data_IF_363016124218
#
_entry.id   IF_363016124218
#
_cell.length_a   1.000
_cell.length_b   1.000
_cell.length_c   1.000
_cell.angle_alpha   90.00
_cell.angle_beta   90.00
_cell.angle_gamma   90.00
#
_symmetry.space_group_name_H-M   'P 1'
#
loop_
_entity.id
_entity.type
_entity.pdbx_description
1 polymer ?
#
# COMPACT_ATOMS: atom_id res chain seq x y z
N UNK A 1 13.03 -44.61 -17.05
CA UNK A 1 13.45 -43.72 -16.28
C UNK A 1 13.13 -42.35 -16.24
N UNK A 2 13.24 -41.69 -17.64
CA UNK A 2 12.53 -40.58 -17.91
C UNK A 2 10.83 -40.56 -17.81
N UNK A 3 9.98 -41.61 -18.56
CA UNK A 3 8.23 -41.80 -18.41
C UNK A 3 8.74 -41.50 -16.54
N UNK A 4 9.41 -42.31 -15.50
CA UNK A 4 9.00 -42.46 -14.26
C UNK A 4 9.14 -40.93 -13.77
N UNK A 5 9.89 -40.30 -14.18
CA UNK A 5 10.66 -38.61 -13.54
C UNK A 5 9.43 -37.91 -14.27
N UNK A 6 8.72 -38.28 -15.62
CA UNK A 6 7.59 -37.40 -15.96
C UNK A 6 5.88 -37.60 -14.98
N UNK A 7 6.07 -38.89 -14.68
CA UNK A 7 4.84 -39.15 -13.57
C UNK A 7 5.28 -38.77 -12.69
N UNK A 8 6.06 -38.59 -11.80
CA UNK A 8 6.25 -37.58 -10.67
C UNK A 8 6.99 -36.02 -10.33
N UNK A 9 6.39 -35.70 -11.70
CA UNK A 9 5.93 -34.48 -11.47
C UNK A 9 6.99 -33.66 -12.81
N UNK A 10 7.91 -33.97 -12.80
CA UNK A 10 9.25 -33.77 -13.98
C UNK A 10 9.12 -33.91 -15.44
N UNK A 11 7.75 -32.93 -16.18
CA UNK A 11 8.04 -33.61 -17.91
C UNK A 11 8.65 -32.92 -18.47
N UNK A 12 9.58 -32.22 -18.16
CA UNK A 12 10.45 -31.46 -18.93
C UNK A 12 11.36 -32.46 -19.41
N UNK A 13 11.74 -33.55 -20.23
CA UNK A 13 12.80 -34.20 -21.09
C UNK A 13 14.14 -33.93 -21.13
N UNK A 14 14.57 -32.54 -21.25
CA UNK A 14 15.67 -32.41 -21.40
C UNK A 14 16.11 -31.55 -20.03
N UNK A 15 15.68 -31.70 -18.79
CA UNK A 15 16.32 -31.21 -17.43
C UNK A 15 16.28 -32.77 -16.92
N UNK A 16 15.11 -33.57 -17.50
CA UNK A 16 15.28 -35.47 -16.56
C UNK A 16 16.74 -35.83 -17.03
N UNK A 17 16.72 -35.98 -18.71
CA UNK A 17 17.83 -36.20 -19.10
C UNK A 17 19.27 -35.77 -19.08
N UNK A 18 19.52 -34.44 -18.29
CA UNK A 18 20.38 -33.82 -18.05
C UNK A 18 20.61 -34.58 -16.79
N UNK A 19 19.72 -34.28 -15.16
CA UNK A 19 19.85 -35.18 -14.61
C UNK A 19 20.18 -36.01 -14.20
N UNK A 20 19.96 -37.14 -15.40
CA UNK A 20 20.31 -38.64 -15.12
C UNK A 20 21.43 -39.08 -15.76
N UNK A 21 21.92 -37.87 -16.71
CA UNK A 21 23.18 -38.03 -16.99
C UNK A 21 24.39 -37.90 -15.83
N UNK A 22 23.98 -36.69 -15.29
CA UNK A 22 24.91 -36.63 -14.17
C UNK A 22 25.11 -37.09 -12.86
N UNK A 23 23.98 -38.18 -12.84
CA UNK A 23 24.19 -38.91 -11.94
C UNK A 23 24.35 -40.34 -11.97
N UNK A 24 24.69 -40.71 -13.43
CA UNK A 24 25.24 -41.52 -13.81
C UNK A 24 24.23 -42.58 -14.13
N UNK A 25 23.00 -42.40 -14.79
CA UNK A 25 21.46 -43.21 -14.84
C UNK A 25 21.12 -43.85 -13.53
N UNK A 26 21.37 -43.07 -12.05
CA UNK A 26 20.58 -43.19 -10.82
C UNK A 26 19.43 -42.67 -11.18
N UNK A 27 18.09 -43.18 -10.74
CA UNK A 27 16.74 -42.70 -11.19
C UNK A 27 16.62 -41.51 -9.72
N UNK A 28 17.03 -42.34 -8.09
CA UNK A 28 16.95 -41.47 -7.21
C UNK A 28 17.91 -39.94 -7.42
N UNK A 29 19.40 -40.65 -7.45
CA UNK A 29 20.31 -39.42 -7.77
C UNK A 29 19.37 -38.12 -8.67
N UNK A 30 18.98 -38.55 -9.74
CA UNK A 30 18.25 -37.67 -10.84
C UNK A 30 17.02 -37.23 -10.22
N UNK A 31 16.53 -37.83 -9.83
CA UNK A 31 14.77 -37.22 -8.73
C UNK A 31 15.27 -36.00 -7.23
N UNK A 32 16.59 -36.59 -6.90
CA UNK A 32 17.22 -35.75 -6.07
C UNK A 32 17.57 -34.73 -6.28
N UNK A 33 18.24 -34.55 -7.53
CA UNK A 33 18.57 -33.11 -8.05
C UNK A 33 18.04 -32.28 -8.24
N UNK A 34 16.72 -32.89 -9.47
CA UNK A 34 15.33 -32.23 -9.81
C UNK A 34 14.26 -31.45 -8.69
N UNK A 35 14.43 -32.47 -7.58
CA UNK A 35 13.63 -31.70 -6.49
C UNK A 35 14.36 -30.51 -5.69
N UNK A 36 15.73 -30.77 -5.53
CA UNK A 36 16.97 -29.74 -5.31
C UNK A 36 17.14 -28.71 -6.04
N UNK A 37 17.02 -28.51 -7.35
CA UNK A 37 16.76 -27.66 -7.92
C UNK A 37 15.29 -27.04 -7.73
N UNK A 38 14.18 -27.47 -7.93
CA UNK A 38 12.70 -26.99 -7.49
C UNK A 38 12.89 -26.21 -6.26
N UNK A 39 13.43 -26.79 -5.17
CA UNK A 39 13.27 -26.00 -3.63
C UNK A 39 14.84 -25.04 -3.79
N UNK A 40 15.57 -25.25 -4.32
CA UNK A 40 16.73 -24.14 -4.50
C UNK A 40 16.37 -22.55 -4.06
N UNK A 41 15.07 -22.02 -4.33
CA UNK A 41 14.27 -20.77 -4.39
C UNK A 41 14.51 -21.03 -3.05
N UNK A 42 13.63 -21.68 -2.16
CA UNK A 42 13.09 -22.24 -1.21
C UNK A 42 14.06 -22.26 0.38
N UNK A 43 15.41 -22.79 -0.52
CA UNK A 43 16.56 -23.22 0.40
C UNK A 43 16.89 -21.48 0.25
N UNK A 44 17.38 -21.36 -0.68
CA UNK A 44 18.23 -19.91 -0.53
C UNK A 44 17.30 -18.80 0.42
N UNK A 45 16.02 -18.48 0.08
CA UNK A 45 14.84 -17.60 0.87
C UNK A 45 15.83 -18.24 2.37
N UNK A 46 15.20 -19.31 2.86
CA UNK A 46 15.64 -19.80 4.35
C UNK A 46 16.78 -19.55 4.75
N UNK A 47 18.06 -19.48 3.97
CA UNK A 47 19.48 -18.99 3.92
C UNK A 47 19.77 -17.76 4.46
N UNK A 48 19.29 -17.11 3.30
CA UNK A 48 19.10 -15.67 3.29
C UNK A 48 18.19 -14.49 4.54
N UNK A 49 17.16 -15.30 4.80
CA UNK A 49 15.97 -14.63 5.56
C UNK A 49 15.01 -13.85 4.69
N UNK A 50 15.37 -13.97 3.51
CA UNK A 50 14.42 -12.94 2.76
C UNK A 50 12.88 -13.00 2.71
N UNK A 51 11.92 -12.36 3.01
CA UNK A 51 10.27 -12.63 2.78
C UNK A 51 10.41 -13.26 1.49
N UNK A 52 9.06 -14.39 1.56
CA UNK A 52 9.07 -13.89 0.33
C UNK A 52 7.98 -13.01 -0.42
N UNK A 53 8.38 -12.49 -1.57
CA UNK A 53 7.00 -11.50 -2.64
C UNK A 53 6.14 -12.12 -2.47
N UNK A 54 4.81 -11.64 -2.17
CA UNK A 54 3.08 -12.02 -2.50
C UNK A 54 2.90 -11.34 -3.64
N UNK A 55 2.33 -11.98 -4.32
CA UNK A 55 1.84 -11.76 -5.75
C UNK A 55 0.20 -12.10 -5.57
N UNK A 56 -0.16 -10.86 -5.16
CA UNK A 56 -1.91 -10.46 -5.36
C UNK A 56 -2.90 -11.08 -6.60
N UNK A 57 -2.26 -10.86 -8.09
CA UNK A 57 -2.14 -11.17 -9.42
C UNK A 57 -2.23 -12.91 -9.50
N UNK A 58 -1.82 -13.07 -8.79
CA UNK A 58 -1.80 -14.93 -9.07
C UNK A 58 -2.68 -15.59 -9.02
N UNK A 59 -2.45 -16.58 -10.22
CA UNK A 59 -3.83 -17.36 -10.69
C UNK A 59 -3.92 -18.79 -9.93
N UNK A 60 -2.93 -18.96 -9.46
CA UNK A 60 -2.99 -19.82 -7.96
C UNK A 60 -3.40 -18.95 -6.59
N UNK A 61 -4.33 -18.88 -6.48
CA UNK A 61 -4.99 -19.10 -5.23
C UNK A 61 -4.54 -19.56 -4.07
N UNK A 62 -4.56 -21.01 -4.23
CA UNK A 62 -4.52 -21.71 -3.20
C UNK A 62 -3.18 -21.62 -2.98
N UNK A 63 -2.09 -21.16 -3.82
CA UNK A 63 -0.83 -20.92 -3.37
C UNK A 63 -0.43 -19.79 -2.91
N UNK A 64 -1.18 -18.76 -3.19
CA UNK A 64 -0.61 -17.85 -2.29
C UNK A 64 -1.92 -17.33 -1.16
N UNK A 65 -2.66 -17.99 -0.85
CA UNK A 65 -3.40 -18.12 0.63
C UNK A 65 -2.15 -19.17 1.70
N UNK A 66 -1.64 -20.28 0.86
CA UNK A 66 -0.11 -21.06 1.33
C UNK A 66 0.42 -20.14 2.43
N UNK A 67 1.15 -19.31 1.07
CA UNK A 67 2.19 -18.03 1.70
C UNK A 67 1.71 -16.62 2.48
N UNK A 68 -0.06 -16.47 2.15
CA UNK A 68 -0.13 -15.65 3.49
C UNK A 68 -0.22 -16.46 4.69
N UNK A 69 -0.22 -17.43 4.78
CA UNK A 69 -0.58 -17.93 6.38
C UNK A 69 1.09 -18.50 6.75
N UNK A 70 1.98 -18.67 5.85
CA UNK A 70 3.33 -18.94 5.83
C UNK A 70 4.18 -17.26 6.35
N UNK A 71 3.79 -15.98 6.31
CA UNK A 71 4.31 -14.93 5.93
C UNK A 71 3.69 -14.10 7.21
N UNK A 72 2.27 -14.10 7.11
CA UNK A 72 1.41 -12.58 7.64
C UNK A 72 0.62 -13.76 8.80
N UNK A 73 0.79 -13.01 10.10
CA UNK A 73 -0.05 -13.20 11.37
C UNK A 73 -1.41 -13.02 11.20
N UNK A 74 -2.24 -14.61 10.07
CA UNK A 74 -3.63 -14.75 10.02
C UNK A 74 -3.70 -15.82 10.55
N UNK A 75 -4.75 -15.70 11.69
CA UNK A 75 -5.35 -16.92 12.61
C UNK A 75 -5.89 -18.18 11.59
N UNK A 76 -6.29 -18.18 10.55
CA UNK A 76 -7.06 -19.24 9.91
C UNK A 76 -7.10 -19.21 8.26
N UNK A 77 -7.02 -20.26 7.79
CA UNK A 77 -7.94 -20.46 6.04
C UNK A 77 -8.12 -19.08 5.05
N UNK A 78 -9.70 -19.68 6.50
CA UNK A 78 -10.62 -18.37 5.57
C UNK A 78 -10.20 -17.26 5.56
N UNK A 79 -9.64 -16.52 6.94
CA UNK A 79 -9.04 -15.33 6.61
C UNK A 79 -8.04 -14.82 5.81
N UNK A 80 -6.92 -16.11 5.60
CA UNK A 80 -6.10 -16.02 4.78
C UNK A 80 -7.02 -15.78 3.07
N UNK A 81 -7.65 -16.79 3.47
CA UNK A 81 -8.63 -16.64 1.91
C UNK A 81 -9.42 -14.86 1.51
N UNK A 82 -9.38 -14.73 2.40
CA UNK A 82 -9.54 -13.47 2.65
C UNK A 82 -9.08 -11.97 2.27
N UNK A 83 -8.02 -12.38 2.93
CA UNK A 83 -7.17 -11.29 2.81
C UNK A 83 -6.58 -11.62 1.17
N UNK A 84 -6.23 -12.51 0.62
CA UNK A 84 -6.09 -13.09 -0.96
C UNK A 84 -7.16 -12.53 -1.54
N UNK A 85 -8.12 -12.49 -1.32
CA UNK A 85 -9.29 -11.81 -2.08
C UNK A 85 -9.82 -10.44 -1.95
N UNK A 86 -9.83 -9.80 -1.15
CA UNK A 86 -9.43 -7.87 -1.23
C UNK A 86 -8.41 -7.59 -1.29
N UNK A 87 -7.00 -8.55 -1.16
CA UNK A 87 -6.17 -7.53 -1.87
C UNK A 87 -5.57 -7.44 -3.18
N UNK A 88 -6.71 -8.35 -4.11
CA UNK A 88 -6.73 -8.76 -5.49
C UNK A 88 -7.54 -7.13 -5.70
N UNK A 89 -8.94 -7.49 -5.15
CA UNK A 89 -10.12 -5.96 -5.04
C UNK A 89 -9.46 -4.27 -4.80
N UNK A 90 -8.26 -4.39 -4.11
CA UNK A 90 -7.41 -3.54 -3.56
C UNK A 90 -6.99 -3.29 -4.74
N UNK A 91 -5.58 -3.75 -5.19
CA UNK A 91 -5.03 -3.74 -6.36
C UNK A 91 -3.52 -3.72 -5.66
N UNK A 92 -3.52 -4.94 -4.70
CA UNK A 92 -1.99 -4.74 -3.86
C UNK A 92 -0.94 -5.44 -5.29
N UNK A 93 -1.52 -6.06 -6.10
CA UNK A 93 -0.88 -6.53 -7.39
C UNK A 93 0.81 -7.59 -6.57
N UNK A 94 2.03 -7.11 -6.67
CA UNK A 94 3.05 -7.60 -6.31
C UNK A 94 3.87 -7.15 -5.10
N UNK A 95 3.66 -7.43 -4.16
CA UNK A 95 4.38 -6.98 -2.63
C UNK A 95 5.60 -7.78 -2.58
N UNK A 96 6.91 -6.90 -2.84
CA UNK A 96 8.16 -7.21 -2.62
C UNK A 96 8.05 -7.71 -0.99
N UNK A 97 8.51 -6.76 -0.31
CA UNK A 97 8.38 -6.87 1.42
C UNK A 97 6.82 -6.41 1.88
N UNK A 98 6.43 -8.15 2.15
CA UNK A 98 5.15 -7.82 2.65
C UNK A 98 4.80 -6.80 4.55
N UNK A 99 6.28 -7.02 5.15
CA UNK A 99 6.28 -6.62 6.09
C UNK A 99 6.20 -4.79 6.00
N UNK A 100 6.51 -4.33 5.27
CA UNK A 100 6.66 -2.64 4.62
C UNK A 100 5.50 -1.79 3.95
N UNK A 101 5.03 -3.37 3.59
CA UNK A 101 3.37 -2.72 2.89
C UNK A 101 2.18 -2.07 3.32
N UNK A 102 2.16 -0.86 3.95
CA UNK A 102 0.97 -0.35 4.89
C UNK A 102 -0.52 -0.43 4.31
N UNK A 103 -0.80 -0.95 3.25
CA UNK A 103 -2.09 -1.19 2.64
C UNK A 103 -2.31 -2.62 3.08
N UNK A 104 -1.12 -3.62 3.17
CA UNK A 104 -0.95 -4.85 3.08
C UNK A 104 -1.57 -5.44 5.50
N UNK A 105 -0.47 -4.40 5.59
CA UNK A 105 -0.53 -4.55 7.16
C UNK A 105 -1.82 -4.21 7.58
N UNK A 106 -2.85 -3.39 6.93
CA UNK A 106 -4.32 -2.60 7.18
C UNK A 106 -5.22 -3.94 7.04
N UNK A 107 -4.80 -4.66 5.69
CA UNK A 107 -5.86 -5.53 5.45
C UNK A 107 -5.66 -6.70 6.26
N UNK A 108 -4.81 -6.95 6.92
CA UNK A 108 -4.20 -8.33 7.96
C UNK A 108 -4.86 -7.81 8.71
N UNK A 109 -4.91 -6.42 9.50
CA UNK A 109 -5.45 -6.30 10.91
C UNK A 109 -6.68 -5.89 10.57
N UNK A 110 -7.50 -5.62 9.45
CA UNK A 110 -9.09 -5.41 9.45
C UNK A 110 -9.86 -6.96 9.80
N UNK A 111 -9.31 -7.76 8.50
CA UNK A 111 -9.50 -9.27 8.34
C UNK A 111 -9.50 -10.10 10.08
N UNK A 112 -8.09 -9.83 10.77
CA UNK A 112 -7.84 -9.90 11.94
C UNK A 112 -9.17 -9.63 13.43
N UNK A 113 -9.47 -8.33 13.01
CA UNK A 113 -10.47 -7.96 13.93
C UNK A 113 -11.82 -8.39 13.72
N UNK A 114 -12.14 -8.54 11.90
CA UNK A 114 -13.44 -8.60 11.54
C UNK A 114 -13.67 -9.63 10.43
N UNK A 115 -14.02 -11.05 10.45
CA UNK A 115 -14.43 -11.89 9.26
C UNK A 115 -15.32 -11.40 8.13
N UNK A 116 -16.35 -10.26 8.75
CA UNK A 116 -17.63 -10.12 7.44
C UNK A 116 -16.81 -9.16 6.37
N UNK A 117 -17.36 -10.05 4.91
CA UNK A 117 -16.17 -9.12 3.80
C UNK A 117 -17.03 -7.98 3.57
N UNK A 118 -18.44 -7.48 3.66
CA UNK A 118 -19.24 -6.24 3.63
C UNK A 118 -18.65 -5.82 4.37
N UNK A 119 -18.37 -5.95 5.88
CA UNK A 119 -17.80 -4.67 6.56
C UNK A 119 -16.16 -4.35 6.58
N UNK A 120 -15.81 -5.83 5.82
CA UNK A 120 -14.45 -4.89 5.25
C UNK A 120 -14.74 -4.22 4.43
N UNK A 121 -14.52 -4.56 3.59
CA UNK A 121 -14.84 -3.46 2.40
C UNK A 121 -15.47 -2.19 2.28
N UNK A 122 -16.61 -1.77 3.28
CA UNK A 122 -17.02 -0.55 3.77
C UNK A 122 -15.90 -0.03 4.56
N UNK A 123 -14.81 -0.97 5.27
CA UNK A 123 -13.70 -0.61 6.32
C UNK A 123 -12.79 0.10 5.39
N UNK A 124 -12.48 -0.92 3.83
CA UNK A 124 -11.06 -1.07 3.21
C UNK A 124 -11.50 -0.20 2.07
N UNK A 125 -12.82 0.15 1.50
CA UNK A 125 -12.89 0.78 0.03
C UNK A 125 -13.84 2.10 0.75
N UNK A 126 -12.70 3.17 0.66
CA UNK A 126 -13.20 4.26 0.75
C UNK A 126 -12.90 5.22 -0.55
N UNK A 127 -13.71 5.53 -1.26
CA UNK A 127 -13.36 6.37 -2.84
C UNK A 127 -13.16 7.67 -1.91
N UNK A 128 -11.74 8.50 -3.23
CA UNK A 128 -11.43 9.94 -3.48
C UNK A 128 -12.60 10.66 -3.57
N UNK A 129 -12.97 12.05 -3.10
CA UNK A 129 -14.34 13.10 -3.59
C UNK A 129 -13.64 13.70 -4.70
N UNK A 130 -12.36 13.65 -5.32
CA UNK A 130 -11.90 14.29 -6.41
C UNK A 130 -11.74 13.68 -7.32
N UNK A 131 -10.73 12.43 -7.55
CA UNK A 131 -10.67 11.23 -8.78
C UNK A 131 -10.99 9.88 -8.82
N UNK A 132 -12.29 9.82 -7.58
CA UNK A 132 -12.94 8.82 -7.60
C UNK A 132 -12.27 7.47 -7.02
N UNK A 133 -10.82 7.31 -7.08
CA UNK A 133 -10.11 6.29 -6.78
C UNK A 133 -10.17 5.47 -5.24
N UNK A 134 -10.41 4.32 -5.49
CA UNK A 134 -10.74 3.52 -3.78
C UNK A 134 -9.66 3.05 -3.34
N UNK A 135 -9.23 3.68 -1.97
CA UNK A 135 -8.01 3.07 -1.23
C UNK A 135 -8.97 2.95 0.60
N UNK A 136 -8.44 2.08 1.42
CA UNK A 136 -8.82 2.19 3.02
C UNK A 136 -8.87 3.41 3.07
N UNK A 137 -10.05 3.41 4.08
CA UNK A 137 -10.07 4.72 4.73
C UNK A 137 -8.90 5.19 5.47
N UNK A 138 -8.28 4.58 6.67
CA UNK A 138 -6.63 4.66 7.20
C UNK A 138 -5.51 5.01 5.85
N UNK A 139 -5.61 5.13 4.34
CA UNK A 139 -4.83 5.83 3.56
C UNK A 139 -5.25 6.62 3.22
N UNK A 140 -6.50 7.26 3.17
CA UNK A 140 -7.30 8.34 2.91
C UNK A 140 -6.97 9.57 3.77
N UNK A 141 -6.82 10.89 3.17
CA UNK A 141 -6.83 12.04 4.37
C UNK A 141 -7.98 12.96 4.45
N UNK A 142 -8.10 13.60 5.31
CA UNK A 142 -9.22 14.57 5.52
C UNK A 142 -9.05 15.77 5.96
N UNK A 143 -9.92 16.84 6.04
CA UNK A 143 -9.45 18.07 6.22
C UNK A 143 -9.88 18.12 7.13
N UNK A 144 -9.77 19.42 8.13
CA UNK A 144 -10.18 19.75 9.22
C UNK A 144 -12.00 21.00 8.69
N UNK A 145 -12.94 20.26 8.89
CA UNK A 145 -13.90 21.08 9.06
C UNK A 145 -14.92 20.22 7.91
N UNK A 146 -14.52 19.48 7.29
CA UNK A 146 -15.15 18.40 6.44
C UNK A 146 -15.10 17.02 6.35
N UNK A 147 -15.96 16.14 6.01
CA UNK A 147 -15.53 14.31 5.93
C UNK A 147 -15.97 14.09 4.25
N UNK A 148 -15.03 14.83 3.94
CA UNK A 148 -14.71 14.38 2.43
C UNK A 148 -13.31 13.44 2.14
N UNK A 149 -13.40 12.35 1.90
CA UNK A 149 -12.15 11.52 1.84
C UNK A 149 -11.09 12.38 0.81
N UNK A 150 -9.97 12.13 0.80
CA UNK A 150 -9.19 12.61 -0.26
C UNK A 150 -8.25 11.72 -0.24
N UNK A 151 -7.57 11.35 -1.92
CA UNK A 151 -6.24 10.13 -2.16
C UNK A 151 -4.87 11.06 -1.57
N UNK A 152 -3.89 10.44 -0.99
CA UNK A 152 -2.59 11.03 -0.83
C UNK A 152 -2.04 12.15 -2.02
N UNK A 153 -2.23 11.65 -3.15
CA UNK A 153 -2.08 12.01 -4.13
C UNK A 153 -3.09 13.41 -4.85
N UNK A 154 -4.44 13.24 -4.59
CA UNK A 154 -5.00 14.69 -4.58
C UNK A 154 -5.23 15.62 -3.58
N UNK A 155 -4.42 14.96 -2.02
CA UNK A 155 -4.03 15.91 -1.01
C UNK A 155 -3.08 16.66 -1.74
N UNK A 156 -2.06 15.86 -1.64
CA UNK A 156 -0.52 16.45 -2.14
C UNK A 156 -0.88 17.72 -3.35
N UNK A 157 -1.24 17.14 -4.56
CA UNK A 157 -1.65 18.01 -5.37
C UNK A 157 -2.18 19.67 -5.27
N UNK A 158 -3.51 19.49 -4.71
CA UNK A 158 -4.02 20.43 -4.19
C UNK A 158 -3.56 21.12 -3.36
N UNK A 159 -2.41 20.95 -2.41
CA UNK A 159 -1.91 22.00 -1.46
C UNK A 159 -0.35 22.30 -2.28
N UNK A 160 0.27 21.76 -3.41
CA UNK A 160 1.07 22.13 -3.85
C UNK A 160 1.06 23.16 -5.02
N UNK A 161 0.25 22.73 -5.75
CA UNK A 161 -1.03 23.94 -6.71
C UNK A 161 -1.74 24.53 -5.98
N UNK A 162 -2.16 24.60 -5.05
CA UNK A 162 -2.77 25.41 -4.35
C UNK A 162 -2.06 27.06 -3.94
N UNK A 163 -1.13 26.45 -3.39
CA UNK A 163 -0.24 27.34 -2.39
C UNK A 163 0.30 28.45 -2.94
N UNK A 164 0.89 27.99 -4.72
CA UNK A 164 1.63 28.61 -5.46
C UNK A 164 0.72 29.81 -6.55
N UNK A 165 -0.54 29.06 -6.61
CA UNK A 165 -1.15 29.67 -7.82
C UNK A 165 -2.83 30.39 -7.30
N UNK A 166 -2.81 29.85 -5.52
CA UNK A 166 -3.47 30.79 -4.74
C UNK A 166 -3.09 31.21 -3.57
N UNK A 167 -3.88 31.94 -2.88
CA UNK A 167 -3.81 32.40 -1.50
C UNK A 167 -3.96 31.32 -0.48
N UNK A 168 -3.72 31.89 0.84
CA UNK A 168 -3.95 30.48 1.84
C UNK A 168 -5.30 30.43 2.44
N UNK A 169 -5.97 31.86 1.78
CA UNK A 169 -7.49 31.53 2.45
C UNK A 169 -8.10 31.31 1.32
N UNK A 170 -7.32 30.50 0.25
CA UNK A 170 -8.18 29.65 -0.78
C UNK A 170 -8.38 28.65 -1.05
N UNK A 171 -7.67 27.83 0.10
CA UNK A 171 -7.20 26.41 0.69
C UNK A 171 -8.10 25.49 1.36
N UNK A 172 -9.74 25.70 0.80
CA UNK A 172 -10.46 24.98 1.48
C UNK A 172 -10.36 23.51 0.62
N UNK A 173 -11.40 22.64 1.44
CA UNK A 173 -11.58 21.31 0.85
C UNK A 173 -11.78 21.50 -0.99
N UNK A 174 -11.03 20.55 -1.82
CA UNK A 174 -11.29 21.08 -3.11
C UNK A 174 -12.31 20.43 -3.97
N UNK A 175 -13.08 19.13 -2.42
CA UNK A 175 -14.24 18.78 -3.02
C UNK A 175 -15.40 19.69 -2.38
N UNK A 176 -15.61 19.75 -1.53
CA UNK A 176 -16.58 20.33 -1.10
C UNK A 176 -16.47 22.28 -0.67
N UNK A 177 -15.18 22.69 -1.15
CA UNK A 177 -14.54 23.89 -0.85
C UNK A 177 -15.12 24.42 0.78
N UNK A 178 -14.95 23.46 1.54
CA UNK A 178 -15.00 23.94 3.13
C UNK A 178 -13.62 23.29 4.09
N UNK A 179 -13.12 24.26 5.08
CA UNK A 179 -14.39 24.75 5.87
C UNK A 179 -14.04 26.44 4.50
N UNK A 180 -14.74 27.07 5.29
CA UNK A 180 -14.63 28.98 4.85
C UNK A 180 -13.76 29.58 5.87
N UNK A 181 -12.16 30.09 4.79
CA UNK A 181 -11.16 30.53 5.97
C UNK A 181 -11.12 31.95 6.03
N UNK A 182 -12.34 32.70 5.87
CA UNK A 182 -12.62 34.32 5.51
C UNK A 182 -12.72 34.29 7.07
N UNK A 183 -13.42 33.27 7.91
CA UNK A 183 -13.47 34.02 9.11
C UNK A 183 -11.87 33.19 10.15
N UNK A 184 -11.33 34.14 10.88
CA UNK A 184 -10.00 34.25 11.39
C UNK A 184 -9.89 32.85 12.40
N UNK A 185 -10.92 32.96 13.17
CA UNK A 185 -10.73 31.34 14.58
C UNK A 185 -10.62 30.36 14.03
N UNK A 186 -11.49 30.22 12.37
CA UNK A 186 -11.95 28.82 11.69
C UNK A 186 -10.71 28.71 10.85
N UNK A 187 -10.16 29.65 10.17
CA UNK A 187 -8.73 29.45 9.92
C UNK A 187 -7.39 29.37 10.59
N UNK A 188 -7.22 29.85 11.90
CA UNK A 188 -6.13 29.76 12.60
C UNK A 188 -6.60 27.76 13.17
N UNK A 189 -7.48 27.49 13.50
CA UNK A 189 -7.94 25.92 14.19
C UNK A 189 -7.82 24.93 12.87
N UNK A 190 -8.27 25.48 11.72
CA UNK A 190 -7.92 24.72 10.28
C UNK A 190 -6.41 24.49 10.18
N UNK A 191 -5.91 25.97 10.33
CA UNK A 191 -4.38 25.52 9.76
C UNK A 191 -3.85 24.39 10.77
N UNK A 192 -3.71 25.29 11.79
CA UNK A 192 -3.10 24.10 13.32
C UNK A 192 -3.36 22.45 13.26
N UNK A 193 -4.65 22.57 12.90
CA UNK A 193 -4.54 21.16 12.67
C UNK A 193 -4.09 20.45 12.03
N UNK A 194 -4.22 21.19 10.53
CA UNK A 194 -3.57 20.51 9.22
C UNK A 194 -2.06 20.51 8.83
N UNK A 195 -1.34 20.88 9.76
CA UNK A 195 -0.17 21.50 9.76
C UNK A 195 0.81 20.05 10.02
N UNK A 196 1.03 19.07 10.93
CA UNK A 196 1.24 18.00 11.39
C UNK A 196 0.77 17.52 9.93
N UNK A 197 -0.10 16.82 9.56
CA UNK A 197 -0.39 15.99 7.64
C UNK A 197 0.44 16.81 6.31
N UNK A 198 0.06 18.12 6.60
CA UNK A 198 1.39 18.85 5.48
C UNK A 198 2.23 18.80 5.61
N UNK A 199 2.97 18.37 6.72
CA UNK A 199 4.68 18.37 7.12
C UNK A 199 5.10 17.07 6.63
N UNK A 200 3.91 16.18 6.97
CA UNK A 200 4.17 14.56 6.49
C UNK A 200 3.71 14.24 4.92
N UNK A 201 3.29 14.84 4.28
CA UNK A 201 2.42 15.16 2.67
C UNK A 201 3.08 15.96 1.58
N UNK A 202 4.05 16.62 2.19
CA UNK A 202 4.37 17.84 1.68
C UNK A 202 6.04 17.47 1.47
N UNK A 203 6.62 18.00 0.20
CA UNK A 203 7.99 18.24 0.71
C UNK A 203 8.49 19.71 0.97
N UNK A 204 9.39 20.20 1.79
CA UNK A 204 10.10 20.62 2.43
C UNK A 204 10.07 22.01 1.75
N UNK A 205 10.06 22.38 0.66
CA UNK A 205 10.03 23.74 0.35
C UNK A 205 8.53 24.20 -0.38
N UNK A 206 8.01 23.09 -0.63
CA UNK A 206 6.24 23.49 -0.73
C UNK A 206 5.86 23.97 1.03
N UNK A 207 6.19 23.08 1.68
CA UNK A 207 5.20 23.22 3.16
C UNK A 207 6.62 24.46 3.75
N UNK A 208 7.88 25.16 3.28
CA UNK A 208 8.29 26.22 3.62
C UNK A 208 7.39 27.25 2.94
N UNK A 209 6.50 27.02 1.83
CA UNK A 209 6.07 28.19 1.12
C UNK A 209 4.56 27.97 1.92
N UNK A 210 4.29 27.24 2.28
CA UNK A 210 2.76 27.86 3.32
C UNK A 210 2.89 28.39 4.45
N UNK A 211 3.94 27.95 5.44
CA UNK A 211 4.39 28.45 6.45
C UNK A 211 4.58 29.86 6.34
N UNK A 212 5.52 31.13 5.14
CA UNK A 212 5.93 31.61 4.62
C UNK A 212 4.21 32.56 4.47
N UNK A 213 3.69 32.20 4.03
CA UNK A 213 2.25 32.75 3.33
C UNK A 213 0.76 32.69 4.06
N UNK A 214 1.44 32.02 5.20
CA UNK A 214 0.53 32.31 6.81
C UNK A 214 0.77 33.56 7.75
N UNK A 215 2.45 33.25 7.46
CA UNK A 215 3.25 35.03 8.22
C UNK A 215 2.57 35.90 7.65
N UNK A 216 2.57 35.75 6.37
CA UNK A 216 2.36 37.19 5.75
C UNK A 216 1.22 37.45 5.82
N UNK A 217 0.23 36.59 5.88
CA UNK A 217 -0.87 37.11 6.07
C UNK A 217 -1.69 37.51 7.46
N UNK A 218 -0.83 37.12 8.28
CA UNK A 218 -0.43 37.48 10.00
C UNK A 218 0.45 39.00 9.67
N UNK A 219 1.06 39.35 9.22
CA UNK A 219 2.34 40.68 9.04
C UNK A 219 1.22 41.71 8.39
N UNK A 220 0.77 40.94 7.10
CA UNK A 220 -0.34 42.30 6.48
C UNK A 220 -1.42 42.63 7.37
N UNK A 221 -1.45 42.58 8.45
CA UNK A 221 -2.82 42.36 9.12
C UNK A 221 -2.17 43.43 10.99
N UNK A 222 -1.16 43.44 10.86
CA UNK A 222 -0.33 44.36 11.31
C UNK A 222 -0.34 45.83 11.41
N UNK A 223 -1.22 46.51 11.42
CA UNK A 223 -0.95 48.03 10.87
C UNK A 223 0.05 49.06 11.15
N UNK A 224 0.93 48.38 12.18
CA UNK A 224 2.32 48.85 12.51
C UNK A 224 3.61 48.06 11.44
N UNK A 225 2.85 46.95 10.80
CA UNK A 225 3.95 46.30 9.67
C UNK A 225 4.13 47.46 8.56
N UNK A 226 5.57 47.31 8.43
CA UNK A 226 6.10 47.91 6.98
C UNK A 226 6.56 46.77 5.96
N UNK A 227 6.56 46.79 5.18
CA UNK A 227 7.61 45.88 3.96
C UNK A 227 9.36 46.58 3.69
N UNK A 228 9.93 46.34 4.47
CA UNK A 228 11.68 46.65 3.82
C UNK A 228 11.54 46.75 2.06
#
# INVERSE_FOLDING_TARGET
QLHLLATLGFPERASASAALQRQQGSLWGALCDLQGDRLRPFRLRHFRGAEPALDFGKQDQQALVRQILATLPVASWGRALLVSSLGRELGLGLVLDPSKEPLLGELVEAVGSCPDRAALRRRLRCECAVCGWGLPRQLMQWLPGCSCPLCPECFRLHFTVGVRERGVAALGCPSCGRPDLRDEGQRLWYWSTLEPGLRRSLDPDTFGLVTRKLTELELLRDPQFLWC
#
